data_IF_517711841925
#
_entry.id   IF_517711841925
#
_cell.length_a   1.000
_cell.length_b   1.000
_cell.length_c   1.000
_cell.angle_alpha   90.00
_cell.angle_beta   90.00
_cell.angle_gamma   90.00
#
_symmetry.space_group_name_H-M   'P 1'
#
loop_
_entity.id
_entity.type
_entity.pdbx_description
1 polymer ?
#
# COMPACT_ATOMS: atom_id res chain seq x y z
N UNK A 1 -29.36 -14.43 26.52
CA UNK A 1 -30.14 -14.48 24.90
C UNK A 1 -30.22 -12.72 24.66
N UNK A 2 -29.14 -12.82 24.01
CA UNK A 2 -29.41 -11.50 23.06
C UNK A 2 -28.53 -11.99 21.75
N UNK A 3 -29.09 -12.15 20.49
CA UNK A 3 -29.68 -11.92 19.24
C UNK A 3 -28.29 -12.80 18.66
N UNK A 4 -28.30 -13.87 18.35
CA UNK A 4 -28.01 -14.53 16.80
C UNK A 4 -28.05 -13.65 14.95
N UNK A 5 -28.48 -12.62 15.92
CA UNK A 5 -28.53 -11.90 14.22
C UNK A 5 -28.14 -11.16 13.73
N UNK A 6 -26.34 -11.14 14.47
CA UNK A 6 -24.87 -10.23 14.00
C UNK A 6 -24.46 -11.04 13.11
N UNK A 7 -24.14 -12.82 13.50
CA UNK A 7 -23.39 -13.47 12.93
C UNK A 7 -23.72 -13.50 11.80
N UNK A 8 -24.95 -13.52 11.15
CA UNK A 8 -25.32 -13.49 9.73
C UNK A 8 -24.87 -12.52 8.54
N UNK A 9 -24.36 -11.45 9.14
CA UNK A 9 -24.32 -10.24 8.17
C UNK A 9 -22.89 -10.27 7.36
N UNK A 10 -22.21 -11.12 7.99
CA UNK A 10 -20.78 -11.40 7.70
C UNK A 10 -20.33 -12.48 6.75
N UNK A 11 -21.37 -13.37 5.96
CA UNK A 11 -21.19 -13.81 4.99
C UNK A 11 -21.33 -13.90 3.96
N UNK A 12 -21.51 -12.46 3.22
CA UNK A 12 -21.80 -12.15 1.49
C UNK A 12 -20.89 -11.33 1.51
N UNK A 13 -19.95 -12.20 0.46
CA UNK A 13 -18.61 -11.54 -0.47
C UNK A 13 -19.37 -10.42 -1.79
N UNK A 14 -19.08 -9.22 -1.05
CA UNK A 14 -19.43 -7.94 -1.90
C UNK A 14 -18.68 -7.99 -2.86
N UNK A 15 -19.28 -8.77 -3.96
CA UNK A 15 -19.03 -8.60 -5.20
C UNK A 15 -18.26 -7.27 -5.77
N UNK A 16 -17.32 -7.30 -5.83
CA UNK A 16 -16.41 -5.67 -5.88
C UNK A 16 -16.53 -5.03 -7.41
N UNK A 17 -17.28 -3.36 -6.52
CA UNK A 17 -17.91 -2.78 -7.31
C UNK A 17 -16.62 -2.13 -8.31
N UNK A 18 -17.34 -1.77 -9.35
CA UNK A 18 -16.82 -0.70 -10.70
C UNK A 18 -16.05 0.14 -9.84
N UNK A 19 -16.61 1.05 -9.28
CA UNK A 19 -16.61 2.44 -8.41
C UNK A 19 -15.57 1.91 -7.33
N UNK A 20 -15.60 0.58 -6.78
CA UNK A 20 -14.64 -0.01 -5.25
C UNK A 20 -13.27 -0.21 -6.28
N UNK A 21 -12.99 -0.55 -7.77
CA UNK A 21 -11.94 -0.99 -8.39
C UNK A 21 -10.58 0.20 -8.79
N UNK A 22 -11.61 1.18 -9.15
CA UNK A 22 -11.50 2.46 -9.67
C UNK A 22 -10.98 3.28 -8.30
N UNK A 23 -11.66 3.13 -7.38
CA UNK A 23 -10.96 3.42 -5.74
C UNK A 23 -9.79 2.89 -5.23
N UNK A 24 -9.63 1.62 -5.96
CA UNK A 24 -8.31 0.94 -5.09
C UNK A 24 -7.02 1.48 -6.28
N UNK A 25 -7.46 1.32 -7.46
CA UNK A 25 -6.54 1.90 -8.34
C UNK A 25 -6.17 3.34 -8.27
N UNK A 26 -6.87 4.33 -7.93
CA UNK A 26 -6.53 5.61 -7.50
C UNK A 26 -5.40 5.44 -6.17
N UNK A 27 -5.73 4.68 -4.99
CA UNK A 27 -4.90 4.54 -4.20
C UNK A 27 -3.82 4.67 -4.51
N UNK A 28 -3.41 3.10 -5.20
CA UNK A 28 -2.41 2.40 -5.72
C UNK A 28 -1.46 3.67 -6.87
N UNK A 29 -2.40 4.46 -7.45
CA UNK A 29 -1.68 5.44 -8.49
C UNK A 29 -1.47 4.62 -9.69
N UNK A 30 -2.57 4.00 -9.76
CA UNK A 30 -2.35 3.01 -10.96
C UNK A 30 -4.00 3.56 -12.22
N UNK A 31 -3.49 3.68 -13.22
CA UNK A 31 -4.26 4.36 -14.41
C UNK A 31 -4.94 2.78 -14.80
N UNK A 32 -5.96 2.80 -15.23
CA UNK A 32 -6.94 1.76 -15.97
C UNK A 32 -7.70 1.46 -16.95
N UNK A 33 -7.48 0.92 -17.79
CA UNK A 33 -8.49 0.93 -19.06
C UNK A 33 -9.82 0.22 -18.76
N UNK A 34 -11.01 1.14 -19.32
CA UNK A 34 -12.03 0.22 -18.91
C UNK A 34 -12.38 -1.43 -19.05
N UNK A 35 -11.32 -1.69 -19.96
CA UNK A 35 -11.15 -3.60 -19.78
C UNK A 35 -10.80 -4.37 -19.40
N UNK A 36 -9.44 -3.28 -18.87
CA UNK A 36 -9.00 -3.65 -17.41
C UNK A 36 -9.38 -3.45 -16.26
N UNK A 37 -10.53 -2.63 -15.87
CA UNK A 37 -11.42 -2.89 -14.94
C UNK A 37 -12.73 -3.52 -14.86
N UNK A 38 -13.18 -4.08 -15.78
CA UNK A 38 -13.71 -5.73 -15.92
C UNK A 38 -13.01 -6.69 -14.95
N UNK A 39 -11.84 -6.70 -15.84
CA UNK A 39 -11.07 -7.88 -15.92
C UNK A 39 -10.28 -8.12 -14.65
N UNK A 40 -9.72 -7.05 -13.80
CA UNK A 40 -9.51 -6.89 -12.48
C UNK A 40 -10.88 -6.88 -11.20
N UNK A 41 -11.66 -6.48 -11.90
CA UNK A 41 -13.24 -6.35 -11.20
C UNK A 41 -12.93 -8.36 -10.75
N UNK A 42 -13.24 -8.93 -11.51
CA UNK A 42 -13.12 -10.77 -11.59
C UNK A 42 -12.16 -10.77 -11.06
N UNK A 43 -10.93 -10.62 -11.27
CA UNK A 43 -9.80 -11.40 -10.35
C UNK A 43 -9.27 -11.07 -9.13
N UNK A 44 -9.99 -9.52 -8.83
CA UNK A 44 -9.69 -9.54 -7.09
C UNK A 44 -10.87 -9.78 -6.70
N UNK A 45 -12.08 -10.05 -7.02
CA UNK A 45 -13.15 -10.45 -6.48
C UNK A 45 -12.95 -12.59 -5.85
N UNK A 46 -12.23 -12.50 -6.88
CA UNK A 46 -11.88 -14.41 -6.86
C UNK A 46 -10.78 -14.08 -5.68
N UNK A 47 -9.67 -13.60 -5.39
CA UNK A 47 -8.64 -13.43 -4.51
C UNK A 47 -9.06 -13.25 -3.59
N UNK A 48 -10.46 -12.14 -3.08
CA UNK A 48 -10.99 -11.61 -1.83
C UNK A 48 -11.65 -13.41 -1.51
N UNK A 49 -12.47 -14.04 -2.76
CA UNK A 49 -12.95 -15.14 -1.83
C UNK A 49 -12.40 -15.70 -1.49
N UNK A 50 -11.03 -16.44 -2.10
CA UNK A 50 -9.97 -17.37 -1.43
C UNK A 50 -9.45 -16.50 -0.03
N UNK A 51 -9.06 -15.22 0.25
CA UNK A 51 -9.50 -14.91 1.38
C UNK A 51 -10.02 -14.74 2.19
N UNK A 52 -11.27 -14.66 2.14
CA UNK A 52 -12.21 -15.13 2.59
C UNK A 52 -12.71 -16.42 3.54
N UNK A 53 -11.53 -17.41 2.81
CA UNK A 53 -11.43 -19.00 4.01
C UNK A 53 -10.86 -18.63 5.03
N UNK A 54 -10.05 -17.60 5.79
CA UNK A 54 -9.38 -17.52 6.74
C UNK A 54 -10.33 -16.90 7.93
N UNK A 55 -11.75 -16.56 7.38
CA UNK A 55 -12.86 -16.24 8.60
C UNK A 55 -12.98 -17.00 9.09
N UNK A 56 -12.94 -18.83 8.50
CA UNK A 56 -13.53 -19.82 8.92
C UNK A 56 -12.98 -20.56 10.48
N UNK A 57 -11.37 -19.93 10.43
CA UNK A 57 -10.41 -19.91 11.65
C UNK A 57 -10.73 -19.28 13.19
N UNK A 58 -11.22 -19.05 14.10
CA UNK A 58 -11.22 -18.61 15.31
C UNK A 58 -10.15 -18.36 15.90
N UNK A 59 -9.86 -16.72 16.13
CA UNK A 59 -8.51 -16.14 16.00
C UNK A 59 -8.77 -15.74 17.86
N UNK A 60 -10.37 -15.66 18.27
CA UNK A 60 -10.48 -15.03 19.71
C UNK A 60 -9.21 -15.18 20.47
N UNK A 61 -9.06 -14.31 21.12
CA UNK A 61 -7.28 -14.46 22.29
C UNK A 61 -6.42 -14.74 21.68
N UNK A 62 -5.72 -14.75 20.16
CA UNK A 62 -4.74 -14.83 19.56
C UNK A 62 -4.08 -13.24 19.38
N UNK A 63 -3.01 -12.98 19.74
CA UNK A 63 -2.77 -11.30 19.75
C UNK A 63 -2.18 -11.26 18.17
N UNK A 64 -2.17 -10.43 17.58
CA UNK A 64 -1.41 -10.55 15.82
C UNK A 64 -0.09 -10.44 15.97
N UNK A 65 0.53 -10.83 14.80
CA UNK A 65 2.07 -11.38 14.68
C UNK A 65 2.65 -9.88 13.98
N UNK A 66 3.37 -9.05 14.35
CA UNK A 66 3.81 -7.53 13.80
C UNK A 66 5.34 -8.07 13.02
N UNK A 67 6.08 -8.54 14.15
CA UNK A 67 7.80 -9.00 13.68
C UNK A 67 7.98 -10.38 14.22
N UNK A 68 9.07 -10.97 13.84
CA UNK A 68 9.45 -12.17 13.92
C UNK A 68 10.88 -12.10 14.74
N UNK A 69 11.71 -11.31 14.86
CA UNK A 69 12.91 -11.15 15.44
C UNK A 69 13.06 -10.65 16.77
N UNK A 70 11.81 -10.20 17.42
CA UNK A 70 11.53 -10.15 18.94
C UNK A 70 12.73 -8.42 18.93
N UNK A 71 13.14 -7.66 18.41
CA UNK A 71 13.64 -6.61 18.32
C UNK A 71 12.76 -5.17 18.84
N UNK A 72 13.02 -4.66 19.93
CA UNK A 72 11.86 -4.00 20.77
C UNK A 72 13.65 -2.51 21.16
N UNK A 73 13.41 -1.70 20.47
CA UNK A 73 13.34 0.00 20.68
C UNK A 73 15.07 0.09 19.78
N UNK A 74 15.44 -0.29 18.86
CA UNK A 74 16.21 -0.51 17.82
C UNK A 74 16.41 1.04 17.36
N UNK A 75 17.06 1.59 18.19
CA UNK A 75 17.30 3.18 17.67
C UNK A 75 19.21 3.37 17.31
N UNK A 76 18.84 4.06 16.57
CA UNK A 76 20.46 4.91 15.65
C UNK A 76 20.56 6.17 16.66
N UNK A 77 21.81 6.30 17.03
CA UNK A 77 21.91 7.31 17.99
C UNK A 77 22.30 8.39 16.84
N UNK A 78 21.59 9.77 17.95
CA UNK A 78 21.60 11.15 16.92
C UNK A 78 23.05 11.95 16.68
N UNK A 79 23.70 11.17 16.02
CA UNK A 79 25.09 11.60 15.36
C UNK A 79 25.07 11.65 14.00
N UNK A 80 25.78 12.93 13.52
CA UNK A 80 26.31 12.90 12.24
C UNK A 80 26.58 11.91 11.74
N UNK A 81 27.08 10.68 10.76
CA UNK A 81 27.09 9.60 10.47
C UNK A 81 28.79 10.25 10.04
N UNK A 82 28.76 11.17 8.74
CA UNK A 82 29.95 11.34 8.46
C UNK A 82 30.65 10.45 7.35
N UNK A 83 29.99 9.67 6.97
CA UNK A 83 30.32 8.50 5.74
C UNK A 83 30.04 8.77 4.44
N UNK A 84 28.87 9.95 4.04
CA UNK A 84 28.32 10.79 2.81
C UNK A 84 28.51 12.26 3.03
N UNK A 85 29.86 12.73 2.29
CA UNK A 85 29.74 14.18 2.32
C UNK A 85 29.20 14.34 1.27
N UNK A 86 28.30 15.29 1.06
CA UNK A 86 27.82 15.81 -0.17
C UNK A 86 28.36 16.82 -1.09
N UNK A 87 29.63 15.98 -1.74
CA UNK A 87 30.22 16.46 -3.05
C UNK A 87 29.80 16.58 -4.29
N UNK A 88 29.98 17.39 -4.79
CA UNK A 88 29.33 17.61 -6.41
C UNK A 88 29.21 16.51 -6.85
N UNK A 89 30.02 15.59 -6.78
CA UNK A 89 29.61 14.37 -7.57
C UNK A 89 28.85 13.38 -7.34
N UNK A 90 28.49 12.84 -5.70
CA UNK A 90 27.28 12.50 -5.12
C UNK A 90 25.99 13.54 -5.84
N UNK A 91 26.58 14.57 -5.42
CA UNK A 91 25.03 14.87 -5.85
C UNK A 91 24.76 14.55 -7.20
N UNK A 92 25.37 14.75 -8.13
CA UNK A 92 25.62 14.39 -9.62
C UNK A 92 24.87 12.94 -9.87
N UNK A 93 25.59 12.40 -9.47
CA UNK A 93 24.82 10.56 -9.31
C UNK A 93 23.34 10.53 -8.41
N UNK A 94 22.94 11.41 -7.88
CA UNK A 94 22.00 11.17 -6.83
C UNK A 94 20.73 11.73 -7.68
N UNK A 95 20.89 12.85 -8.20
CA UNK A 95 19.87 13.49 -8.96
C UNK A 95 19.95 13.33 -10.72
N UNK A 96 21.04 12.98 -11.17
CA UNK A 96 20.90 12.14 -12.66
C UNK A 96 20.36 10.78 -12.51
N UNK A 97 19.91 10.35 -11.89
CA UNK A 97 18.72 9.45 -11.44
C UNK A 97 17.54 9.73 -12.19
N UNK A 98 16.99 10.64 -11.88
CA UNK A 98 15.77 11.29 -12.38
C UNK A 98 15.57 11.45 -13.22
N UNK A 99 14.18 10.98 -14.09
CA UNK A 99 14.01 11.25 -15.43
C UNK A 99 13.81 13.13 -16.24
N UNK A 100 13.65 13.87 -15.11
CA UNK A 100 13.87 15.45 -15.34
C UNK A 100 14.47 15.78 -14.05
N UNK A 101 15.26 16.60 -14.53
CA UNK A 101 15.87 17.71 -13.44
C UNK A 101 16.42 19.18 -14.03
N UNK A 102 16.37 20.24 -13.20
CA UNK A 102 16.54 21.43 -13.60
C UNK A 102 17.89 22.04 -12.07
N UNK A 103 18.75 22.45 -12.66
CA UNK A 103 19.71 22.13 -11.57
C UNK A 103 19.70 21.62 -10.65
N UNK A 104 19.74 21.45 -9.42
CA UNK A 104 19.86 21.09 -8.51
C UNK A 104 18.63 20.32 -8.16
N UNK A 105 17.73 20.02 -9.05
CA UNK A 105 16.55 19.89 -8.18
C UNK A 105 15.82 18.86 -9.25
N UNK A 106 15.12 18.10 -8.93
CA UNK A 106 14.07 17.08 -9.48
C UNK A 106 12.88 17.70 -9.77
N UNK A 107 12.72 17.84 -11.47
CA UNK A 107 11.76 18.66 -11.56
C UNK A 107 10.61 17.57 -12.18
N UNK A 108 9.42 18.36 -11.62
CA UNK A 108 8.14 17.64 -11.48
C UNK A 108 6.89 18.40 -11.98
N UNK A 109 5.53 17.62 -12.37
CA UNK A 109 4.45 18.92 -12.55
C UNK A 109 3.98 19.84 -11.53
N UNK A 110 3.73 20.75 -11.54
CA UNK A 110 3.26 21.61 -10.09
C UNK A 110 2.04 20.71 -9.54
N UNK A 111 2.36 20.65 -8.56
CA UNK A 111 1.32 19.63 -7.38
C UNK A 111 -0.18 20.62 -7.45
N UNK A 112 -0.05 21.40 -6.58
CA UNK A 112 -1.01 22.58 -6.68
C UNK A 112 -1.51 22.90 -8.50
N UNK A 113 -2.34 22.76 -8.94
CA UNK A 113 -3.35 23.37 -9.67
C UNK A 113 -3.69 24.76 -9.48
N UNK A 114 -3.80 26.15 -10.23
CA UNK A 114 -3.83 27.51 -9.64
C UNK A 114 -5.41 27.83 -10.82
#
# INVERSE_FOLDING_TARGET
MLTDKEAKSRTESPGLSSTGIKHIAKLARIELSEQEEEKYKNELSSILDFVNKLNEVDTEGVEPLYQTTGLIDSMRSDTSRGEFNMTEDLRERLIGQAPHKENRFIKVKSVLNK
#
